data_IF_665911459215
#
_entry.id   IF_665911459215
#
_cell.length_a   1.000
_cell.length_b   1.000
_cell.length_c   1.000
_cell.angle_alpha   90.00
_cell.angle_beta   90.00
_cell.angle_gamma   90.00
#
_symmetry.space_group_name_H-M   'P 1'
#
loop_
_entity.id
_entity.type
_entity.pdbx_description
1 polymer ?
#
# COMPACT_ATOMS: atom_id res chain seq x y z
N UNK A 1 2.62 26.24 7.34
CA UNK A 1 2.28 25.44 7.72
C UNK A 1 1.37 25.48 9.03
N UNK A 2 0.50 24.55 9.10
CA UNK A 2 -0.79 24.27 10.35
C UNK A 2 -0.07 23.24 11.38
N UNK A 3 -0.21 23.71 12.74
CA UNK A 3 0.35 23.23 14.09
C UNK A 3 -1.23 22.33 14.12
N UNK A 4 -1.08 20.88 14.33
CA UNK A 4 -2.40 19.52 14.31
C UNK A 4 -1.31 18.65 15.37
N UNK A 5 -2.44 18.28 16.73
CA UNK A 5 -2.00 17.28 17.35
C UNK A 5 -2.99 16.23 17.33
N UNK A 6 -4.37 16.68 16.35
CA UNK A 6 -5.40 15.41 16.27
C UNK A 6 -5.56 16.00 15.16
N UNK A 7 -6.20 14.91 14.34
CA UNK A 7 -7.32 15.17 12.81
C UNK A 7 -8.16 14.31 12.89
N UNK A 8 -9.66 14.72 12.69
CA UNK A 8 -10.81 14.18 12.53
C UNK A 8 -10.76 13.00 11.30
N UNK A 9 -9.97 13.07 10.46
CA UNK A 9 -9.42 12.88 9.67
C UNK A 9 -8.43 12.40 8.90
N UNK A 10 -8.52 10.71 8.52
CA UNK A 10 -6.86 10.18 8.24
C UNK A 10 -6.42 10.78 6.69
N UNK A 11 -5.68 10.51 5.64
CA UNK A 11 -5.18 10.93 4.58
C UNK A 11 -5.76 10.45 4.13
N UNK A 12 -5.75 10.84 2.34
CA UNK A 12 -7.20 10.40 1.51
C UNK A 12 -6.87 8.96 1.11
N UNK A 13 -5.42 8.52 1.24
CA UNK A 13 -5.22 7.00 0.49
C UNK A 13 -5.49 5.94 1.67
N UNK A 14 -5.92 6.44 2.99
CA UNK A 14 -6.77 5.40 4.23
C UNK A 14 -8.21 4.88 3.47
N UNK A 15 -8.84 6.60 3.13
CA UNK A 15 -10.09 6.27 2.26
C UNK A 15 -10.14 5.62 0.93
N UNK A 16 -9.26 5.47 0.35
CA UNK A 16 -9.23 4.70 -1.18
C UNK A 16 -8.91 2.88 -0.61
N UNK A 17 -7.90 2.65 0.44
CA UNK A 17 -7.83 1.45 1.21
C UNK A 17 -9.09 0.91 1.88
N UNK A 18 -10.00 1.77 2.48
CA UNK A 18 -11.24 1.30 3.04
C UNK A 18 -11.98 0.73 2.05
N UNK A 19 -12.23 1.22 0.53
CA UNK A 19 -13.22 1.28 -0.68
C UNK A 19 -12.29 0.11 -0.58
N UNK A 20 -11.35 -0.45 -1.11
CA UNK A 20 -10.16 -1.51 -1.63
C UNK A 20 -10.45 -3.00 -0.34
N UNK A 21 -10.71 -2.47 1.04
CA UNK A 21 -10.72 -3.65 1.49
C UNK A 21 -12.54 -4.03 1.71
N UNK A 22 -12.91 -3.28 1.30
CA UNK A 22 -14.41 -3.66 1.30
C UNK A 22 -14.95 -4.19 0.38
N UNK A 23 -14.39 -4.10 -0.88
CA UNK A 23 -14.73 -4.95 -1.91
C UNK A 23 -13.88 -6.04 -2.43
N UNK A 24 -14.25 -7.13 -3.15
CA UNK A 24 -13.88 -8.42 -3.68
C UNK A 24 -13.37 -8.15 -4.69
N UNK A 25 -12.55 -9.05 -5.07
CA UNK A 25 -11.66 -9.45 -6.45
C UNK A 25 -10.72 -8.21 -6.84
N UNK A 26 -10.39 -7.11 -6.06
CA UNK A 26 -10.15 -5.97 -5.94
C UNK A 26 -8.77 -6.05 -5.52
N UNK A 27 -7.68 -5.32 -5.84
CA UNK A 27 -5.87 -5.22 -5.10
C UNK A 27 -5.33 -4.01 -5.27
N UNK A 28 -5.28 -3.12 -4.13
CA UNK A 28 -4.88 -1.77 -4.22
C UNK A 28 -3.02 -1.92 -4.36
N UNK A 29 -3.08 -1.19 -5.16
CA UNK A 29 -1.28 -0.76 -5.09
C UNK A 29 -1.23 0.61 -4.81
N UNK A 30 -0.45 0.96 -3.93
CA UNK A 30 -0.39 2.32 -3.29
C UNK A 30 1.48 1.99 -3.17
N UNK A 31 1.59 3.71 -4.14
CA UNK A 31 3.08 3.98 -4.23
C UNK A 31 3.70 4.97 -2.93
N UNK A 32 4.05 4.47 -2.00
CA UNK A 32 4.13 5.05 -0.25
C UNK A 32 5.64 4.52 0.09
N UNK A 33 6.26 5.22 0.80
CA UNK A 33 7.43 5.44 1.94
C UNK A 33 6.93 3.88 2.70
N UNK A 34 8.30 3.53 3.26
CA UNK A 34 8.34 2.39 4.77
C UNK A 34 7.65 3.06 5.30
N UNK A 35 7.20 2.28 6.08
CA UNK A 35 6.32 2.48 7.51
C UNK A 35 4.42 3.14 7.25
N UNK A 36 4.35 3.35 6.13
CA UNK A 36 2.69 3.74 5.65
C UNK A 36 2.12 2.44 5.95
N UNK A 37 2.24 1.06 6.14
CA UNK A 37 1.73 -0.35 6.15
C UNK A 37 1.25 0.21 7.63
N UNK A 38 1.47 1.14 8.43
CA UNK A 38 0.49 1.22 9.78
C UNK A 38 -1.14 1.13 9.59
N UNK A 39 -1.91 1.68 8.22
CA UNK A 39 -3.00 1.66 8.16
C UNK A 39 -3.75 0.48 7.99
N UNK A 40 -2.86 -0.66 7.55
CA UNK A 40 -3.29 -2.36 7.80
C UNK A 40 -3.52 -2.80 9.40
N UNK A 41 -3.22 -1.70 10.17
CA UNK A 41 -3.69 -1.97 11.54
C UNK A 41 -5.01 -1.67 12.03
N UNK A 42 -5.56 -0.60 11.65
CA UNK A 42 -6.89 0.22 11.03
C UNK A 42 -7.83 -0.87 10.93
N UNK A 43 -7.34 -2.08 9.96
CA UNK A 43 -8.25 -2.67 9.82
C UNK A 43 -7.75 -4.39 10.49
N UNK A 44 -7.10 -4.71 10.29
CA UNK A 44 -6.50 -6.03 11.39
C UNK A 44 -6.91 -5.82 12.89
N UNK A 45 -6.46 -4.78 13.51
CA UNK A 45 -7.00 -4.53 15.06
C UNK A 45 -8.13 -3.92 15.58
N UNK A 46 -8.39 -2.92 14.95
CA UNK A 46 -9.97 -1.97 15.14
C UNK A 46 -10.62 -2.64 14.35
N UNK A 47 -10.81 -2.41 13.31
CA UNK A 47 -12.14 -3.51 12.00
C UNK A 47 -11.59 -5.12 12.67
N UNK A 48 -10.62 -5.53 13.51
CA UNK A 48 -10.73 -7.02 13.52
C UNK A 48 -10.72 -8.41 12.58
N UNK A 49 -10.63 -7.54 11.61
CA UNK A 49 -10.20 -8.53 10.00
C UNK A 49 -9.34 -9.60 10.04
N UNK A 50 -10.07 -11.01 10.17
CA UNK A 50 -9.47 -11.79 10.08
C UNK A 50 -8.45 -12.43 9.04
N UNK A 51 -8.48 -11.42 8.02
CA UNK A 51 -7.86 -11.58 6.62
C UNK A 51 -6.77 -10.14 6.31
N UNK A 52 -5.73 -9.84 6.10
CA UNK A 52 -5.21 -8.88 5.61
C UNK A 52 -6.37 -8.05 4.46
N UNK A 53 -5.73 -6.26 4.84
CA UNK A 53 -6.20 -5.74 3.38
C UNK A 53 -5.09 -6.09 2.25
N UNK A 54 -6.49 -5.95 0.97
CA UNK A 54 -5.79 -6.65 -0.05
C UNK A 54 -4.50 -5.20 -0.67
N UNK A 55 -4.02 -4.78 -0.28
CA UNK A 55 -3.11 -3.95 -0.32
C UNK A 55 -1.92 -4.22 -0.77
N UNK A 56 -0.67 -3.68 -1.52
CA UNK A 56 0.78 -3.82 -1.50
C UNK A 56 1.22 -2.44 -1.84
N UNK A 57 2.12 -2.05 -1.06
CA UNK A 57 3.20 -0.85 -0.82
C UNK A 57 4.23 -1.10 -1.79
N UNK A 58 4.65 0.23 -2.35
CA UNK A 58 5.63 -0.04 -3.02
C UNK A 58 6.78 0.08 -2.01
N UNK A 59 6.68 0.75 -0.73
CA UNK A 59 8.07 0.96 0.47
C UNK A 59 9.13 1.25 0.29
N UNK A 60 9.37 2.12 -0.81
CA UNK A 60 10.56 3.24 -1.23
C UNK A 60 11.06 3.76 0.27
N UNK A 61 12.52 3.53 0.32
CA UNK A 61 13.46 4.11 1.32
C UNK A 61 14.05 5.62 1.01
N UNK A 62 14.88 6.51 1.93
CA UNK A 62 15.61 7.82 1.65
C UNK A 62 16.85 7.23 0.48
N UNK A 63 17.64 5.79 0.32
CA UNK A 63 18.50 5.37 -0.83
C UNK A 63 17.91 5.22 -1.62
N UNK A 64 16.22 5.20 -2.07
CA UNK A 64 15.62 5.01 -3.11
C UNK A 64 15.21 6.29 -4.18
N UNK A 65 15.33 7.13 -3.39
CA UNK A 65 14.83 8.67 -3.29
C UNK A 65 15.63 8.94 -4.78
N UNK A 66 17.32 9.16 -4.43
CA UNK A 66 18.47 9.21 -5.85
C UNK A 66 18.53 8.35 -6.63
N UNK A 67 17.47 7.44 -6.76
CA UNK A 67 17.47 6.16 -7.79
C UNK A 67 16.09 5.96 -8.35
N UNK A 68 15.53 5.14 -8.97
CA UNK A 68 14.11 4.45 -9.93
C UNK A 68 13.30 4.66 -8.59
N UNK A 69 12.41 5.25 -7.67
CA UNK A 69 11.43 4.76 -7.72
C UNK A 69 10.18 4.62 -7.95
N UNK A 70 10.19 4.94 -9.26
CA UNK A 70 8.96 4.09 -10.56
C UNK A 70 9.34 2.23 -11.05
N UNK A 71 10.28 2.02 -11.14
CA UNK A 71 11.25 0.94 -10.81
C UNK A 71 10.35 -0.01 -9.89
N UNK A 72 10.72 0.35 -8.80
CA UNK A 72 9.99 -0.11 -7.44
C UNK A 72 8.58 -0.34 -7.37
N UNK A 73 7.83 0.77 -7.97
CA UNK A 73 5.96 0.82 -8.20
C UNK A 73 5.76 -0.39 -9.45
N UNK A 74 7.03 -0.63 -10.38
CA UNK A 74 5.97 -1.44 -11.47
C UNK A 74 6.38 -2.82 -10.95
N UNK A 75 7.48 -2.97 -10.39
CA UNK A 75 7.67 -4.46 -9.12
C UNK A 75 6.30 -4.63 -8.16
N UNK A 76 5.63 -3.89 -7.59
CA UNK A 76 5.06 -4.07 -7.07
C UNK A 76 3.43 -4.09 -7.65
N UNK A 77 3.46 -3.81 -9.01
CA UNK A 77 1.73 -3.93 -9.68
C UNK A 77 2.27 -5.20 -10.26
N UNK A 78 3.43 -5.78 -10.36
CA UNK A 78 3.60 -6.62 -11.16
C UNK A 78 3.59 -8.01 -10.03
N UNK A 79 3.78 -7.68 -9.09
CA UNK A 79 3.87 -8.99 -7.65
C UNK A 79 2.46 -8.75 -7.53
N UNK A 80 1.52 -7.93 -7.20
CA UNK A 80 0.42 -7.48 -6.88
C UNK A 80 -0.87 -8.93 -7.96
N UNK A 81 0.03 -8.60 -8.70
CA UNK A 81 -1.01 -9.18 -10.19
C UNK A 81 -1.25 -10.43 -10.10
N UNK A 82 -2.12 -11.62 -9.94
CA UNK A 82 -2.01 -13.35 -10.29
C UNK A 82 -1.83 -13.70 -11.79
N UNK A 83 -0.81 -14.31 -11.75
CA UNK A 83 -0.45 -14.57 -13.22
C UNK A 83 0.98 -14.02 -13.69
N UNK A 84 1.54 -13.29 -12.93
CA UNK A 84 2.85 -12.78 -12.98
C UNK A 84 3.74 -14.24 -12.62
N UNK A 85 4.07 -15.33 -12.56
CA UNK A 85 5.06 -16.13 -12.73
C UNK A 85 6.27 -15.44 -13.35
N UNK A 86 7.56 -15.62 -12.49
CA UNK A 86 9.05 -15.05 -13.22
C UNK A 86 8.51 -15.79 -14.82
N UNK A 87 8.62 -15.18 -15.70
CA UNK A 87 9.19 -15.24 -16.97
C UNK A 87 10.73 -15.30 -16.72
N UNK A 88 11.04 -16.32 -16.59
CA UNK A 88 12.44 -16.74 -16.42
C UNK A 88 13.34 -16.32 -18.00
N UNK A 89 13.79 -15.06 -18.58
CA UNK A 89 14.23 -14.77 -19.52
C UNK A 89 15.65 -15.18 -19.36
N UNK A 90 15.98 -16.51 -19.99
CA UNK A 90 16.85 -17.82 -20.30
C UNK A 90 17.99 -16.68 -20.78
#
# INVERSE_FOLDING_TARGET
MKLTLWTYEGPPHVGAMRIATAMKDLHFVLHAPQGDTYADLLFTMIERLPKRPPVTYSTFQARDLGKDTATLFKNAVQEATPGSSRVQFS
#
